data_IF_805040349750
#
_entry.id   IF_805040349750
#
_cell.length_a   1.000
_cell.length_b   1.000
_cell.length_c   1.000
_cell.angle_alpha   90.00
_cell.angle_beta   90.00
_cell.angle_gamma   90.00
#
_symmetry.space_group_name_H-M   'P 1'
#
loop_
_entity.id
_entity.type
_entity.pdbx_description
1 polymer ?
#
# COMPACT_ATOMS: atom_id res chain seq x y z
N UNK A 1 5.20 5.96 -5.68
CA UNK A 1 4.17 5.74 -4.64
C UNK A 1 5.02 5.87 -3.43
N UNK A 2 5.60 5.40 -3.00
CA UNK A 2 6.28 6.04 -1.24
C UNK A 2 6.33 7.67 -1.37
N UNK A 3 7.16 7.98 -2.44
CA UNK A 3 7.98 9.57 -2.11
C UNK A 3 6.48 10.31 -2.41
N UNK A 4 5.30 10.20 -3.57
CA UNK A 4 4.42 11.09 -3.13
C UNK A 4 3.57 10.92 -2.19
N UNK A 5 3.34 9.57 -1.51
CA UNK A 5 2.71 9.87 -0.09
C UNK A 5 3.40 10.78 0.96
N UNK A 6 5.04 10.65 0.47
CA UNK A 6 5.54 11.62 1.81
C UNK A 6 5.57 12.94 1.71
N UNK A 7 5.70 13.07 0.09
CA UNK A 7 5.25 14.43 -0.64
C UNK A 7 4.00 15.23 0.02
N UNK A 8 3.03 14.28 0.06
CA UNK A 8 1.60 14.58 -0.11
C UNK A 8 1.38 14.97 2.04
N UNK A 9 2.28 13.84 2.45
CA UNK A 9 1.75 13.78 4.08
C UNK A 9 2.48 15.43 4.61
N UNK A 10 3.76 15.46 3.64
CA UNK A 10 4.49 17.17 4.39
C UNK A 10 3.41 18.43 4.10
N UNK A 11 2.82 18.19 2.70
CA UNK A 11 2.23 19.26 2.12
C UNK A 11 0.54 19.06 3.03
N UNK A 12 0.21 18.12 3.75
CA UNK A 12 -1.15 17.87 4.74
C UNK A 12 -0.46 18.34 6.08
N UNK A 13 0.66 18.52 6.64
CA UNK A 13 1.64 18.96 8.01
C UNK A 13 1.93 20.49 8.15
N UNK A 14 2.04 20.84 6.64
CA UNK A 14 2.43 21.74 6.38
C UNK A 14 0.99 23.22 6.11
N UNK A 15 0.39 22.46 5.53
CA UNK A 15 -1.37 23.05 5.85
C UNK A 15 -1.82 23.30 7.02
N UNK A 16 -1.65 21.95 8.17
CA UNK A 16 -2.12 21.89 9.37
C UNK A 16 -1.82 23.11 10.13
N UNK A 17 -0.31 23.48 9.78
CA UNK A 17 0.88 24.25 10.74
C UNK A 17 -0.29 25.79 9.81
N UNK A 18 0.06 26.01 8.75
CA UNK A 18 -0.53 26.90 8.72
C UNK A 18 -1.95 27.44 8.68
N UNK A 19 -2.78 26.41 9.28
CA UNK A 19 -4.04 26.91 9.84
C UNK A 19 -3.60 27.26 11.22
N UNK A 20 -2.77 26.45 12.02
CA UNK A 20 -2.81 26.85 13.53
C UNK A 20 -2.21 28.01 13.61
N UNK A 21 -1.23 28.84 12.94
CA UNK A 21 -0.59 29.97 12.90
C UNK A 21 -2.29 30.89 12.56
N UNK A 22 -2.72 30.38 11.64
CA UNK A 22 -3.77 31.81 10.99
C UNK A 22 -4.86 31.15 12.42
N UNK A 23 -4.98 30.49 12.92
CA UNK A 23 -6.14 30.72 14.20
C UNK A 23 -5.22 31.66 15.26
N UNK A 24 -4.06 31.13 15.52
CA UNK A 24 -3.03 32.00 16.64
C UNK A 24 -3.07 33.87 16.25
N UNK A 25 -2.98 33.93 14.75
CA UNK A 25 -3.12 35.34 14.67
C UNK A 25 -4.52 35.67 14.41
N UNK A 26 -5.43 35.10 14.01
CA UNK A 26 -7.08 35.51 14.55
C UNK A 26 -7.39 35.72 15.43
N UNK A 27 -7.02 34.61 17.02
CA UNK A 27 -6.65 35.14 18.15
C UNK A 27 -6.05 36.75 18.79
N UNK A 28 -5.71 37.25 17.69
CA UNK A 28 -4.94 38.65 18.24
C UNK A 28 -5.98 39.72 18.10
N UNK A 29 -6.30 40.40 18.69
CA UNK A 29 -7.15 41.26 18.75
C UNK A 29 -7.36 42.30 17.64
N UNK A 30 -5.88 43.12 17.80
CA UNK A 30 -5.54 43.84 16.47
C UNK A 30 -5.98 43.31 15.09
N UNK A 31 -5.97 42.03 14.44
CA UNK A 31 -6.49 41.50 13.23
C UNK A 31 -7.82 41.17 12.84
N UNK A 32 -8.67 41.28 14.25
CA UNK A 32 -9.83 41.54 14.30
C UNK A 32 -10.74 42.86 13.91
N UNK A 33 -9.54 43.45 14.42
CA UNK A 33 -9.76 45.28 13.39
C UNK A 33 -9.92 45.63 12.39
N UNK A 34 -8.85 44.49 11.22
CA UNK A 34 -8.47 45.26 10.25
C UNK A 34 -9.42 44.34 9.00
N UNK A 35 -9.98 43.00 9.64
CA UNK A 35 -10.87 42.26 8.77
C UNK A 35 -12.29 42.89 9.25
N UNK A 36 -12.47 44.30 9.00
CA UNK A 36 -13.64 44.29 9.52
C UNK A 36 -15.18 44.20 8.92
N UNK A 37 -14.68 43.78 7.39
CA UNK A 37 -16.06 43.08 6.93
C UNK A 37 -16.11 42.09 7.02
N UNK A 38 -17.35 40.93 7.77
CA UNK A 38 -17.55 39.59 8.22
C UNK A 38 -17.84 38.81 7.02
N UNK A 39 -17.39 39.54 5.63
CA UNK A 39 -17.77 38.75 3.98
C UNK A 39 -16.23 38.40 4.37
N UNK A 40 -15.21 39.27 4.76
CA UNK A 40 -13.87 38.49 4.30
C UNK A 40 -13.64 37.36 5.17
N UNK A 41 -13.67 37.43 6.38
CA UNK A 41 -13.41 36.18 7.25
C UNK A 41 -14.66 34.62 6.96
N UNK A 42 -15.41 35.14 6.49
CA UNK A 42 -16.41 33.84 5.88
C UNK A 42 -15.87 33.37 4.27
N UNK A 43 -15.59 34.95 3.65
CA UNK A 43 -14.63 33.75 2.25
C UNK A 43 -13.15 33.03 2.68
N UNK A 44 -12.47 33.54 3.64
CA UNK A 44 -11.27 33.50 3.81
C UNK A 44 -11.49 31.84 4.54
N UNK A 45 -12.56 31.40 5.60
CA UNK A 45 -12.85 30.10 6.34
C UNK A 45 -13.55 29.07 5.02
N UNK A 46 -14.08 29.63 4.00
CA UNK A 46 -14.81 28.26 2.88
C UNK A 46 -13.47 28.36 2.18
N UNK A 47 -12.23 28.80 1.54
CA UNK A 47 -11.05 28.73 0.98
C UNK A 47 -10.64 27.63 1.66
N UNK A 48 -10.35 28.17 3.31
CA UNK A 48 -9.78 27.10 3.76
C UNK A 48 -10.42 25.94 3.88
N UNK A 49 -11.97 25.99 4.00
CA UNK A 49 -12.57 24.44 4.18
C UNK A 49 -12.24 23.91 3.09
N UNK A 50 -12.33 24.78 1.55
CA UNK A 50 -12.39 23.74 0.68
C UNK A 50 -11.19 23.18 0.23
N UNK A 51 -9.93 23.78 0.20
CA UNK A 51 -8.42 23.44 0.77
C UNK A 51 -8.20 22.29 1.87
N UNK A 52 -8.77 22.36 2.63
CA UNK A 52 -8.47 21.25 3.57
C UNK A 52 -9.30 20.09 3.09
N UNK A 53 -10.88 20.00 2.48
CA UNK A 53 -11.53 19.19 2.14
C UNK A 53 -10.84 18.21 0.56
N UNK A 54 -10.38 19.35 -0.36
CA UNK A 54 -9.43 18.50 -1.04
C UNK A 54 -8.11 17.63 -0.70
N UNK A 55 -7.62 18.25 0.00
CA UNK A 55 -6.24 17.80 0.60
C UNK A 55 -6.99 16.39 1.16
N UNK A 56 -7.62 16.01 2.28
CA UNK A 56 -7.99 14.85 2.89
C UNK A 56 -8.71 14.09 1.61
N UNK A 57 -9.17 14.85 0.20
CA UNK A 57 -9.92 13.76 -0.47
C UNK A 57 -8.25 13.28 -1.76
N UNK A 58 -7.21 13.74 -2.02
CA UNK A 58 -6.04 13.54 -2.63
C UNK A 58 -5.50 12.50 -1.16
N UNK A 59 -5.32 12.91 0.07
CA UNK A 59 -4.80 11.88 0.69
C UNK A 59 -5.65 10.11 0.94
N UNK A 60 -6.97 10.52 0.38
CA UNK A 60 -7.66 9.21 0.81
C UNK A 60 -7.54 8.23 -0.39
N UNK A 61 -7.67 9.33 -1.50
CA UNK A 61 -7.24 8.64 -3.11
C UNK A 61 -5.78 7.83 -2.98
N UNK A 62 -4.97 8.29 -2.58
CA UNK A 62 -3.61 7.95 -2.77
C UNK A 62 -3.03 6.94 -1.28
N UNK A 63 -4.24 7.20 -0.61
CA UNK A 63 -4.24 5.65 -0.01
C UNK A 63 -4.74 4.54 -0.43
N UNK A 64 -5.98 4.29 -1.16
CA UNK A 64 -6.22 3.64 -1.61
C UNK A 64 -5.59 3.12 -2.79
N UNK A 65 -5.04 3.68 -3.85
CA UNK A 65 -4.25 3.61 -4.94
C UNK A 65 -3.00 2.50 -4.36
N UNK A 66 -2.63 3.11 -3.17
CA UNK A 66 -1.10 2.16 -2.06
C UNK A 66 -1.78 0.87 -1.88
N UNK A 67 -2.95 0.93 -1.25
CA UNK A 67 -3.35 -0.53 -0.65
C UNK A 67 -3.75 -1.46 -2.26
N UNK A 68 -4.22 -0.88 -3.39
CA UNK A 68 -4.55 -1.45 -4.71
C UNK A 68 -3.32 -2.43 -5.14
N UNK A 69 -2.11 -1.47 -4.95
CA UNK A 69 -0.57 -1.79 -5.52
C UNK A 69 -0.34 -2.71 -5.03
N UNK A 70 -0.25 -3.21 -3.56
CA UNK A 70 0.24 -3.72 -2.22
C UNK A 70 -0.48 -4.94 -2.68
N UNK A 71 -1.67 -5.02 -2.71
CA UNK A 71 -2.46 -6.23 -2.88
C UNK A 71 -2.40 -6.55 -4.32
N UNK A 72 -1.93 -6.46 -5.35
CA UNK A 72 -1.72 -7.16 -6.44
C UNK A 72 -0.14 -7.67 -6.49
N UNK A 73 1.20 -6.70 -5.84
CA UNK A 73 1.95 -7.61 -5.37
C UNK A 73 2.26 -8.41 -4.66
N UNK A 74 1.09 -8.95 -3.30
CA UNK A 74 0.96 -9.73 -2.79
C UNK A 74 -0.02 -11.22 -3.25
N UNK A 75 -0.43 -10.96 -4.40
CA UNK A 75 -1.29 -11.83 -4.76
C UNK A 75 0.08 -12.73 -5.82
N UNK A 76 0.74 -11.94 -7.05
CA UNK A 76 1.88 -11.68 -7.79
C UNK A 76 2.74 -13.17 -6.93
N UNK A 77 3.34 -12.16 -5.15
CA UNK A 77 4.31 -13.65 -4.54
C UNK A 77 3.17 -14.42 -4.20
N UNK A 78 2.05 -14.81 -3.76
CA UNK A 78 1.22 -15.51 -3.57
C UNK A 78 1.31 -16.98 -4.55
N UNK A 79 1.13 -16.20 -6.40
CA UNK A 79 1.05 -17.46 -7.26
C UNK A 79 2.77 -18.15 -7.19
N UNK A 80 3.30 -17.64 -7.16
CA UNK A 80 4.84 -17.66 -7.13
C UNK A 80 5.15 -18.80 -6.39
N UNK A 81 4.82 -18.55 -4.73
CA UNK A 81 4.96 -19.56 -3.88
C UNK A 81 4.34 -20.55 -4.16
N UNK A 82 2.90 -20.76 -4.84
CA UNK A 82 2.00 -21.66 -5.63
C UNK A 82 2.86 -22.87 -6.57
N UNK A 83 3.07 -22.57 -7.12
CA UNK A 83 4.24 -22.40 -8.41
C UNK A 83 4.88 -23.34 -7.81
N UNK A 84 6.16 -22.83 -6.87
CA UNK A 84 7.51 -23.40 -6.00
C UNK A 84 7.00 -24.29 -5.43
N UNK A 85 5.90 -24.49 -4.97
CA UNK A 85 4.92 -25.62 -3.52
C UNK A 85 5.03 -26.81 -4.59
N UNK A 86 4.45 -26.60 -5.33
CA UNK A 86 3.70 -27.34 -6.53
C UNK A 86 4.85 -28.37 -7.11
N UNK A 87 6.14 -27.06 -7.76
CA UNK A 87 7.58 -28.00 -8.25
C UNK A 87 7.94 -29.18 -7.30
N UNK A 88 8.04 -28.47 -5.58
CA UNK A 88 8.29 -29.25 -4.71
C UNK A 88 7.45 -30.53 -4.62
N UNK A 89 6.54 -30.20 -4.50
CA UNK A 89 5.57 -32.07 -4.45
C UNK A 89 5.73 -32.81 -5.64
N UNK A 90 5.41 -32.14 -6.33
CA UNK A 90 6.28 -33.09 -8.07
C UNK A 90 7.61 -33.66 -7.59
N UNK A 91 8.30 -32.92 -7.43
CA UNK A 91 10.03 -33.55 -7.07
C UNK A 91 9.64 -34.47 -6.02
N UNK A 92 8.90 -34.24 -5.37
CA UNK A 92 8.74 -35.22 -4.17
C UNK A 92 8.28 -36.55 -4.36
N UNK A 93 7.18 -36.56 -5.46
CA UNK A 93 6.41 -37.53 -5.93
C UNK A 93 7.08 -38.08 -6.92
N UNK A 94 8.48 -37.71 -7.77
CA UNK A 94 9.32 -37.90 -8.55
C UNK A 94 10.27 -39.19 -7.36
N UNK A 95 10.51 -38.48 -6.99
CA UNK A 95 11.92 -39.22 -5.76
C UNK A 95 10.94 -40.48 -5.07
N UNK A 96 9.95 -40.08 -4.65
CA UNK A 96 9.05 -41.42 -3.83
C UNK A 96 8.82 -42.22 -5.09
N UNK A 97 8.25 -42.01 -6.52
CA UNK A 97 8.13 -43.26 -7.44
C UNK A 97 9.15 -43.72 -8.23
N UNK A 98 10.81 -42.99 -7.94
CA UNK A 98 12.20 -43.41 -8.31
C UNK A 98 12.54 -44.34 -7.70
N UNK A 99 12.02 -43.97 -6.41
CA UNK A 99 11.86 -45.52 -5.18
C UNK A 99 11.52 -46.95 -5.34
N UNK A 100 10.25 -46.39 -6.19
CA UNK A 100 9.41 -47.34 -6.32
C UNK A 100 9.38 -48.31 -8.21
N UNK A 101 10.72 -48.14 -8.68
CA UNK A 101 10.81 -49.27 -9.68
C UNK A 101 11.63 -50.53 -8.90
N UNK A 102 10.68 -50.94 -8.92
CA UNK A 102 11.88 -52.34 -8.43
C UNK A 102 12.66 -52.51 -8.86
N UNK A 103 13.78 -52.70 -8.29
CA UNK A 103 15.14 -53.21 -8.70
C UNK A 103 14.87 -54.86 -9.43
N UNK A 104 14.02 -54.55 -10.69
CA UNK A 104 14.01 -56.15 -11.50
C UNK A 104 15.00 -57.15 -10.91
N UNK A 105 14.97 -57.57 -10.08
CA UNK A 105 15.79 -58.99 -9.86
C UNK A 105 15.53 -60.06 -11.18
N UNK A 106 16.51 -59.69 -11.87
CA UNK A 106 17.12 -60.48 -13.05
C UNK A 106 18.19 -60.49 -12.48
N UNK A 107 18.61 -61.12 -11.24
CA UNK A 107 19.58 -62.53 -11.20
C UNK A 107 18.53 -63.52 -11.19
N UNK A 108 19.15 -64.62 -11.28
CA UNK A 108 18.15 -65.95 -10.66
C UNK A 108 17.17 -66.36 -11.61
N UNK A 109 17.13 -66.93 -12.98
CA UNK A 109 16.94 -68.30 -13.63
C UNK A 109 16.69 -68.76 -15.33
N UNK A 110 17.80 -68.06 -15.44
CA UNK A 110 18.46 -68.69 -17.05
C UNK A 110 19.62 -69.51 -16.72
N UNK A 111 20.17 -69.98 -15.72
CA UNK A 111 21.30 -70.79 -15.44
C UNK A 111 20.40 -72.08 -15.04
N UNK A 112 19.26 -72.47 -16.23
CA UNK A 112 18.72 -73.98 -16.44
C UNK A 112 18.46 -73.64 -18.10
N UNK A 113 19.11 -74.51 -18.69
CA UNK A 113 18.74 -75.36 -19.86
C UNK A 113 19.86 -75.72 -20.73
#
# INVERSE_FOLDING_TARGET
MKALKIILDLVVIAYVIVIFLLLTTLLDAAIFFNLSTGAQLQSLYKILLSAGAALLLARLWLGWLIVADKQHHLHKAQLKINELKAELYERRQAYRNKNHQPLEMETWHSAQK
#
